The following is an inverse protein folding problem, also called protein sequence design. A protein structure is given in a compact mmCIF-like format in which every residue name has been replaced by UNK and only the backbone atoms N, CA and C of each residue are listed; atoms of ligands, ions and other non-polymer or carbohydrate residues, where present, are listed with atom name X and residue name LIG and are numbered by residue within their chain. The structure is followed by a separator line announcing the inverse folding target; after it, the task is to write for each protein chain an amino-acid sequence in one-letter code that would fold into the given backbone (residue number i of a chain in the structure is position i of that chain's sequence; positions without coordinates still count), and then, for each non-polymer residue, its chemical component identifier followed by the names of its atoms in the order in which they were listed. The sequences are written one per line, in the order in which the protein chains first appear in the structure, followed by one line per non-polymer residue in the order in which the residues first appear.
data_IF_921205710256
#
_entry.id   IF_921205710256
#
_cell.length_a   1.000
_cell.length_b   1.000
_cell.length_c   1.000
_cell.angle_alpha   90.00
_cell.angle_beta   90.00
_cell.angle_gamma   90.00
#
_symmetry.space_group_name_H-M   'P 1'
#
loop_
_entity.id
_entity.type
_entity.pdbx_description
1 polymer ?
#
# COMPACT_ATOMS: atom_id res chain seq x y z
N UNK A 1 -11.73 -10.67 -24.41
CA UNK A 1 -11.16 -10.43 -23.05
C UNK A 1 -9.92 -10.37 -23.43
N UNK A 2 -8.72 -9.53 -22.90
CA UNK A 2 -7.22 -9.64 -23.21
C UNK A 2 -7.00 -10.95 -21.71
N UNK A 3 -6.19 -11.91 -22.69
CA UNK A 3 -5.75 -13.24 -21.52
C UNK A 3 -4.89 -12.24 -20.59
N UNK A 4 -4.85 -12.85 -19.08
CA UNK A 4 -4.32 -11.99 -18.26
C UNK A 4 -2.70 -12.11 -17.85
N UNK A 5 -1.45 -11.91 -17.80
CA UNK A 5 -0.39 -12.02 -18.18
C UNK A 5 -0.41 -13.30 -16.96
N UNK A 6 -0.71 -13.73 -16.13
CA UNK A 6 -0.74 -14.91 -15.13
C UNK A 6 -1.01 -16.44 -15.70
N UNK A 7 -1.59 -16.26 -16.58
CA UNK A 7 -1.72 -17.52 -18.15
C UNK A 7 -1.33 -17.86 -18.63
N UNK A 8 0.30 -17.52 -18.62
CA UNK A 8 1.47 -17.37 -19.53
C UNK A 8 1.77 -18.72 -18.40
N UNK A 9 2.49 -19.88 -19.10
CA UNK A 9 3.00 -20.62 -17.83
C UNK A 9 4.48 -20.07 -17.56
N UNK A 10 4.26 -19.22 -16.73
CA UNK A 10 5.87 -18.89 -15.82
C UNK A 10 5.76 -19.81 -14.74
N UNK A 11 7.02 -20.42 -14.64
CA UNK A 11 7.40 -20.98 -13.01
C UNK A 11 7.55 -20.40 -11.87
N UNK A 12 6.23 -19.83 -11.52
CA UNK A 12 6.20 -18.51 -10.19
C UNK A 12 7.60 -19.26 -9.80
N UNK A 13 7.85 -17.92 -8.70
CA UNK A 13 8.53 -18.64 -7.83
C UNK A 13 7.69 -19.22 -6.66
N UNK A 14 8.50 -20.56 -5.76
CA UNK A 14 7.64 -20.82 -5.16
C UNK A 14 7.88 -20.07 -3.87
N UNK A 15 8.26 -19.52 -3.68
CA UNK A 15 8.20 -18.08 -2.41
C UNK A 15 6.62 -17.11 -2.75
N UNK A 16 6.98 -16.76 -4.04
CA UNK A 16 5.56 -15.71 -4.59
C UNK A 16 4.29 -17.12 -4.35
N UNK A 17 4.41 -18.02 -4.67
CA UNK A 17 3.36 -18.68 -4.87
C UNK A 17 2.80 -19.32 -3.56
N UNK A 18 3.48 -19.52 -2.40
CA UNK A 18 3.43 -19.66 -1.13
C UNK A 18 2.84 -18.03 -0.29
N UNK A 19 3.36 -16.57 -0.91
CA UNK A 19 2.85 -15.63 -0.42
C UNK A 19 1.11 -15.49 -1.08
N UNK A 20 1.13 -15.67 -2.26
CA UNK A 20 0.26 -15.48 -2.81
C UNK A 20 -1.27 -16.26 -2.36
N UNK A 21 -0.79 -17.47 -1.93
CA UNK A 21 -1.73 -18.29 -1.36
C UNK A 21 -2.20 -18.54 0.62
N UNK A 22 -1.06 -17.67 0.94
CA UNK A 22 -1.22 -16.96 1.95
C UNK A 22 -1.91 -16.09 2.12
N UNK A 23 -1.80 -15.05 1.34
CA UNK A 23 -2.11 -13.34 1.04
C UNK A 23 -2.68 -12.70 -0.01
N UNK A 24 -2.76 -13.73 -1.20
CA UNK A 24 -3.43 -13.09 -2.45
C UNK A 24 -2.39 -11.84 -2.55
N UNK A 25 -3.19 -10.96 -3.33
CA UNK A 25 -2.55 -9.97 -3.97
C UNK A 25 -2.32 -8.78 -2.79
N UNK A 26 -2.74 -8.89 -1.52
CA UNK A 26 -2.55 -7.92 -0.37
C UNK A 26 -1.17 -7.72 0.21
N UNK A 27 -1.42 -6.76 1.08
CA UNK A 27 -0.02 -6.56 1.89
C UNK A 27 0.23 -7.32 3.14
N UNK A 28 1.34 -8.34 3.40
CA UNK A 28 1.53 -8.19 4.94
C UNK A 28 2.29 -7.41 5.47
N UNK A 29 2.39 -7.89 6.86
CA UNK A 29 3.23 -6.45 7.34
C UNK A 29 4.82 -6.13 6.85
N UNK A 30 5.71 -7.13 6.49
CA UNK A 30 6.50 -7.29 5.64
C UNK A 30 6.72 -6.79 4.59
N UNK A 31 5.93 -6.70 3.82
CA UNK A 31 5.61 -6.66 2.54
C UNK A 31 5.16 -5.05 2.57
N UNK A 32 5.00 -4.70 3.71
CA UNK A 32 4.11 -2.79 3.99
C UNK A 32 5.84 -1.91 4.35
N UNK A 33 5.96 -2.94 5.24
CA UNK A 33 7.65 -2.40 5.84
C UNK A 33 8.60 -2.02 4.75
N UNK A 34 8.57 -2.79 3.64
CA UNK A 34 9.25 -2.61 2.83
C UNK A 34 8.65 -1.67 1.63
N UNK A 35 7.43 -1.65 1.55
CA UNK A 35 6.81 -0.61 0.56
C UNK A 35 7.54 0.90 1.03
N UNK A 36 7.18 1.08 2.41
CA UNK A 36 6.91 2.41 2.88
C UNK A 36 8.75 2.87 3.28
N UNK A 37 9.76 1.98 3.37
CA UNK A 37 10.54 1.88 3.52
C UNK A 37 11.13 2.87 2.60
N UNK A 38 10.82 3.19 1.46
CA UNK A 38 11.58 3.42 -0.15
C UNK A 38 10.72 4.83 -0.08
N UNK A 39 9.87 4.69 0.55
CA UNK A 39 8.52 6.24 0.52
C UNK A 39 9.48 7.82 0.87
N UNK A 40 9.29 8.34 -0.01
CA UNK A 40 10.04 9.71 0.65
C UNK A 40 8.66 10.78 0.65
N UNK A 41 8.96 12.13 1.21
CA UNK A 41 7.60 13.03 1.19
C UNK A 41 8.53 14.66 0.88
N UNK A 42 8.12 15.26 -0.21
CA UNK A 42 8.79 16.81 -0.27
C UNK A 42 8.62 17.34 1.37
N UNK A 43 9.77 17.78 2.14
CA UNK A 43 9.70 18.59 3.19
C UNK A 43 8.86 20.57 2.93
N UNK A 44 7.74 20.60 2.83
CA UNK A 44 7.21 21.78 2.38
C UNK A 44 8.59 23.33 3.20
N UNK A 45 8.83 23.13 4.27
CA UNK A 45 9.97 23.98 4.67
C UNK A 45 11.55 23.62 4.52
N UNK A 46 11.67 22.78 4.17
CA UNK A 46 13.30 22.20 3.85
C UNK A 46 13.26 22.15 2.20
N UNK A 47 12.05 22.15 1.59
CA UNK A 47 12.46 22.07 0.27
C UNK A 47 12.89 20.62 -0.09
N UNK A 48 13.41 19.84 0.53
CA UNK A 48 13.94 18.57 0.41
C UNK A 48 13.24 17.22 0.83
N UNK A 49 13.82 16.24 -0.14
CA UNK A 49 12.84 14.71 0.11
C UNK A 49 13.42 14.50 1.38
N UNK A 50 12.44 13.88 2.14
CA UNK A 50 12.65 13.13 3.55
C UNK A 50 12.31 11.60 3.13
N UNK A 51 12.52 10.69 4.06
CA UNK A 51 12.48 9.55 4.22
C UNK A 51 10.61 9.93 4.99
N UNK A 52 9.75 9.29 4.96
CA UNK A 52 8.66 8.83 5.06
C UNK A 52 8.65 8.37 6.74
N UNK A 53 7.99 8.68 8.23
CA UNK A 53 7.98 7.93 9.20
C UNK A 53 7.05 6.99 8.69
N UNK A 54 7.16 5.78 9.40
CA UNK A 54 6.54 4.38 9.66
C UNK A 54 5.24 4.84 10.42
N UNK A 55 4.18 4.66 10.21
CA UNK A 55 2.74 4.72 11.02
C UNK A 55 2.25 3.26 11.62
N UNK A 56 2.87 2.72 12.81
CA UNK A 56 2.02 1.49 12.91
C UNK A 56 0.88 1.45 12.57
N UNK A 57 0.26 0.18 12.10
CA UNK A 57 -1.41 -0.39 12.05
C UNK A 57 -2.43 0.34 12.98
N UNK A 58 -2.10 0.03 13.94
CA UNK A 58 -2.71 0.36 15.27
C UNK A 58 -3.31 1.83 15.72
N UNK A 59 -1.93 2.50 15.15
CA UNK A 59 -2.10 4.22 15.36
C UNK A 59 -3.05 4.77 13.82
N UNK A 60 -2.86 3.66 12.83
CA UNK A 60 -3.79 4.02 11.81
C UNK A 60 -5.10 3.56 11.79
N UNK A 61 -5.29 2.93 12.39
CA UNK A 61 -6.76 2.43 13.41
C UNK A 61 -7.40 3.30 14.47
N UNK A 62 -6.55 3.67 15.34
CA UNK A 62 -7.09 4.82 16.21
C UNK A 62 -7.18 5.81 15.59
N UNK A 63 -6.71 6.53 14.68
CA UNK A 63 -7.29 7.62 13.88
C UNK A 63 -8.34 7.61 13.10
N UNK A 64 -8.56 6.06 12.93
CA UNK A 64 -9.71 6.14 11.47
C UNK A 64 -11.17 6.18 12.67
N UNK A 65 -10.87 5.45 14.20
CA UNK A 65 -11.62 5.28 14.73
C UNK A 65 -12.36 6.28 15.43
N UNK A 66 -11.32 7.47 15.87
CA UNK A 66 -11.74 9.27 16.45
C UNK A 66 -12.06 9.96 15.16
N UNK A 67 -11.69 9.43 14.32
CA UNK A 67 -12.53 10.65 13.07
C UNK A 67 -14.20 9.50 12.69
N UNK A 68 -14.47 8.13 13.11
CA UNK A 68 -15.68 7.70 12.88
C UNK A 68 -16.10 7.11 11.63
N UNK A 69 -14.31 6.88 10.87
CA UNK A 69 -14.50 6.63 9.55
C UNK A 69 -14.20 4.99 9.55
N UNK A 70 -15.37 4.22 8.26
CA UNK A 70 -15.24 2.72 8.19
C UNK A 70 -14.81 2.20 7.14
N UNK A 71 -13.82 1.02 7.67
CA UNK A 71 -13.10 0.61 6.17
C UNK A 71 -14.22 -1.00 6.16
N UNK A 72 -15.00 -1.30 4.83
CA UNK A 72 -15.72 -2.51 5.19
C UNK A 72 -14.69 -3.73 5.29
N UNK A 73 -14.19 -3.72 3.88
CA UNK A 73 -13.52 -4.88 3.10
C UNK A 73 -11.74 -4.23 3.33
N UNK A 74 -11.42 -4.38 4.51
CA UNK A 74 -10.03 -4.05 5.16
C UNK A 74 -9.03 -5.42 5.29
N UNK A 75 -9.04 -5.92 4.27
CA UNK A 75 -7.88 -7.53 3.93
C UNK A 75 -6.04 -6.60 4.19
N UNK A 76 -5.56 -7.58 4.90
CA UNK A 76 -4.09 -7.19 5.45
C UNK A 76 -4.01 -5.68 5.77
N UNK A 77 -2.80 -5.28 4.77
CA UNK A 77 -2.06 -3.80 5.17
C UNK A 77 -2.47 -2.96 4.32
N UNK A 78 -3.26 -3.37 3.00
CA UNK A 78 -3.86 -2.37 2.19
C UNK A 78 -3.58 -0.92 2.27
N UNK A 79 -4.79 -0.76 3.10
CA UNK A 79 -5.27 0.51 3.98
C UNK A 79 -3.70 1.32 4.47
N UNK A 80 -3.19 0.28 4.99
CA UNK A 80 -1.90 1.33 5.62
C UNK A 80 -0.99 1.53 4.63
N UNK A 81 -1.11 1.17 3.22
CA UNK A 81 0.02 1.15 2.07
C UNK A 81 -0.93 2.70 1.54
N UNK A 82 -2.06 2.60 1.49
CA UNK A 82 -2.52 4.34 1.16
C UNK A 82 -2.58 4.92 1.59
N UNK A 83 -2.84 4.64 3.45
CA UNK A 83 -2.54 5.90 4.11
C UNK A 83 -1.03 6.56 4.19
N UNK A 84 0.02 5.54 3.91
CA UNK A 84 1.31 6.29 3.86
C UNK A 84 2.03 6.95 2.53
N UNK A 85 1.41 6.84 1.55
CA UNK A 85 1.25 6.25 0.25
C UNK A 85 0.66 7.99 0.27
N UNK A 86 -0.29 8.20 0.30
CA UNK A 86 -1.17 9.56 0.72
C UNK A 86 -0.62 10.63 1.65
N UNK A 87 0.17 10.23 2.85
CA UNK A 87 0.74 11.02 3.60
C UNK A 87 2.31 11.26 2.73
N UNK A 88 2.70 10.34 2.03
CA UNK A 88 4.25 11.01 1.49
C UNK A 88 3.81 11.82 0.19
N UNK A 89 2.85 11.72 -0.54
CA UNK A 89 2.50 12.32 -1.51
C UNK A 89 1.47 13.48 -1.84
N UNK A 90 0.40 13.58 -0.85
CA UNK A 90 -0.76 14.52 -1.11
C UNK A 90 -0.98 14.87 0.66
N UNK A 91 -0.69 14.36 1.81
CA UNK A 91 -0.74 15.42 2.80
C UNK A 91 0.05 16.55 3.09
N UNK A 92 -0.51 17.53 3.77
CA UNK A 92 0.36 19.18 3.62
C UNK A 92 -0.43 19.73 2.48
N UNK A 93 -0.80 19.28 1.21
CA UNK A 93 -0.78 19.69 -0.47
C UNK A 93 -2.44 19.89 -0.36
N UNK A 94 -2.97 18.63 -0.96
CA UNK A 94 -4.10 18.26 -1.53
C UNK A 94 -5.15 18.05 -0.27
N UNK A 95 -4.30 16.99 0.24
CA UNK A 95 -4.80 16.75 1.84
C UNK A 95 -4.58 17.88 3.03
N UNK A 96 -5.36 18.10 3.64
CA UNK A 96 -4.58 19.20 4.13
C UNK A 96 -4.66 18.63 6.57
N UNK A 97 -5.19 17.77 6.03
CA UNK A 97 -5.68 17.39 7.91
C UNK A 97 -5.85 15.86 8.05
N UNK A 98 -5.83 15.11 9.29
CA UNK A 98 -5.44 13.88 9.11
C UNK A 98 -7.04 12.87 8.90
N UNK A 99 -8.23 13.72 8.97
CA UNK A 99 -9.55 13.33 8.71
C UNK A 99 -10.03 13.23 7.17
N UNK A 100 -9.09 14.44 6.26
CA UNK A 100 -9.26 14.19 4.96
C UNK A 100 -8.25 12.46 4.29
N UNK A 101 -6.77 12.56 5.28
CA UNK A 101 -6.14 11.51 4.61
C UNK A 101 -6.54 9.86 5.30
N UNK A 102 -7.40 10.35 6.60
CA UNK A 102 -8.31 8.91 6.41
C UNK A 102 -9.33 8.91 5.46
N UNK A 103 -10.38 9.75 5.29
CA UNK A 103 -11.16 9.65 4.33
C UNK A 103 -10.67 9.04 2.85
N UNK A 104 -9.78 9.62 2.67
CA UNK A 104 -9.04 9.43 0.96
C UNK A 104 -8.62 7.83 1.51
N UNK A 105 -8.06 6.86 1.86
CA UNK A 105 -7.36 5.75 3.05
C UNK A 105 -8.90 4.92 2.80
N UNK A 106 -10.41 5.50 3.27
CA UNK A 106 -11.40 4.68 3.12
C UNK A 106 -12.03 4.85 1.72
N UNK A 107 -11.80 5.94 0.84
CA UNK A 107 -12.56 6.27 -0.47
C UNK A 107 -11.80 5.40 -1.71
N UNK A 108 -10.25 4.62 -1.48
CA UNK A 108 -9.17 4.19 -2.26
C UNK A 108 -9.63 2.51 -1.87
N UNK A 109 -10.18 2.01 -0.47
CA UNK A 109 -10.29 1.02 -0.41
C UNK A 109 -11.74 0.51 -0.74
N UNK A 110 -12.77 1.45 -0.71
CA UNK A 110 -13.90 1.41 -0.81
C UNK A 110 -14.51 1.15 -2.19
N UNK A 111 -13.26 1.70 -3.29
CA UNK A 111 -13.42 1.86 -4.78
C UNK A 111 -14.03 0.66 -5.11
N UNK A 112 -15.83 0.59 -5.88
CA UNK A 112 -16.00 -0.75 -6.61
C UNK A 112 -15.13 -1.38 -7.68
N UNK A 113 -14.14 -0.13 -8.83
CA UNK A 113 -13.17 -0.15 -9.83
C UNK A 113 -12.23 -0.77 -9.08
N UNK A 114 -11.56 -0.38 -8.06
CA UNK A 114 -10.02 -0.92 -7.11
C UNK A 114 -10.16 -2.22 -6.69
N UNK A 115 -11.27 -3.55 -7.04
CA UNK A 115 -11.00 -4.67 -6.55
C UNK A 115 -9.64 -5.38 -6.69
N UNK A 116 -9.75 -5.95 -4.85
CA UNK A 116 -8.66 -7.00 -5.01
C UNK A 116 -7.07 -6.99 -4.89
N UNK A 117 -6.89 -6.21 -3.48
CA UNK A 117 -5.94 -5.96 -3.34
C UNK A 117 -4.55 -4.91 -4.57
N UNK A 118 -5.60 -3.81 -5.28
CA UNK A 118 -4.76 -3.26 -5.85
C UNK A 118 -3.90 -2.30 -5.15
N UNK A 119 -3.28 -2.06 -4.02
CA UNK A 119 -2.45 -1.10 -3.68
C UNK A 119 -1.09 -1.78 -3.88
N UNK A 120 -1.02 -3.48 -3.73
CA UNK A 120 -0.10 -4.39 -3.53
C UNK A 120 0.60 -4.35 -4.67
N UNK A 121 -0.68 -4.38 -5.96
CA UNK A 121 0.14 -4.57 -7.04
C UNK A 121 0.16 -3.61 -7.88
N UNK A 122 -0.53 -2.30 -7.18
CA UNK A 122 0.46 -0.99 -7.90
C UNK A 122 2.07 -0.83 -7.43
N UNK A 123 1.96 -1.88 -6.25
CA UNK A 123 3.70 -1.52 -5.42
C UNK A 123 4.51 -2.65 -6.33
N UNK A 124 3.61 -4.01 -6.91
CA UNK A 124 4.74 -4.57 -7.56
C UNK A 124 4.93 -4.23 -8.99
N UNK A 125 3.94 -3.22 -9.55
CA UNK A 125 4.46 -2.35 -10.85
C UNK A 125 5.35 -1.41 -11.22
N UNK A 126 5.10 -0.68 -9.37
CA UNK A 126 6.29 0.02 -9.32
C UNK A 126 7.84 -0.30 -9.00
N UNK A 127 7.47 -1.76 -8.50
CA UNK A 127 9.16 -2.57 -8.18
C UNK A 127 9.88 -2.71 -9.95
N UNK A 128 9.29 -3.39 -10.33
CA UNK A 128 9.37 -3.40 -11.55
C UNK A 128 9.52 -2.51 -12.89
N UNK A 129 9.15 -1.66 -12.90
CA UNK A 129 9.30 0.18 -13.42
C UNK A 129 10.50 0.74 -12.81
N UNK A 130 10.94 0.09 -11.55
CA UNK A 130 12.54 0.37 -10.81
C UNK A 130 13.54 -0.90 -11.57
N UNK A 131 13.13 -1.67 -11.88
CA UNK A 131 14.49 -2.71 -12.43
C UNK A 131 14.35 -3.37 -10.59
N UNK A 132 13.46 -3.38 -9.84
CA UNK A 132 13.69 -3.86 -8.05
C UNK A 132 13.21 -5.53 -8.32
N UNK A 133 13.59 -6.38 -7.67
CA UNK A 133 12.84 -8.02 -7.45
C UNK A 133 12.13 -7.52 -6.52
N UNK A 134 10.60 -8.21 -6.46
CA UNK A 134 9.34 -8.39 -5.68
C UNK A 134 10.50 -9.35 -4.33
N UNK A 135 10.74 -9.42 -2.81
CA UNK A 135 11.64 -9.89 -2.16
C UNK A 135 10.69 -11.20 -1.25
N UNK A 136 10.08 -12.14 -2.40
CA UNK A 136 8.67 -12.58 -2.09
C UNK A 136 9.27 -13.67 -0.64
N UNK A 137 10.57 -14.40 -0.61
CA UNK A 137 10.81 -14.97 0.38
C UNK A 137 11.18 -14.43 2.09
N UNK A 138 11.73 -13.35 1.92
CA UNK A 138 11.94 -12.19 2.76
C UNK A 138 9.98 -11.93 3.48
N UNK A 139 9.13 -11.76 2.68
CA UNK A 139 7.98 -11.21 2.93
C UNK A 139 7.14 -12.24 3.76
N UNK A 140 7.30 -13.19 3.39
CA UNK A 140 6.78 -14.65 4.27
C UNK A 140 7.12 -14.69 5.60
#
# INVERSE_FOLDING_TARGET
MATPLDNYELKLPESMRSYLRSYGYHFCKKSLECAVKGMRRLNPATGKLERLEYTPKEQIEELLQKYGIKIEDNVGYDFCYYFHQAKADLYKSSIVDEKGLCQYVADMIGDPDLKGGNAFRHYLVDLDAKGIGADWDDWL
#
